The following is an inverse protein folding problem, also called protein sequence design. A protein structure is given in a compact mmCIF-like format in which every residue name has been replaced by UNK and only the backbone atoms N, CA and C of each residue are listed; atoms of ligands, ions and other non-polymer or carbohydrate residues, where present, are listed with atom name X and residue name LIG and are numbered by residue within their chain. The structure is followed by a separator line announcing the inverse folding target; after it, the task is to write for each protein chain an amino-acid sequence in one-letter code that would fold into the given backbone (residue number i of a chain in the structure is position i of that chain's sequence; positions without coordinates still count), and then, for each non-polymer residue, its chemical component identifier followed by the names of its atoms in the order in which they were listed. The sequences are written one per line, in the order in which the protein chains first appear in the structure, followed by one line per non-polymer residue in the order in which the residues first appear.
data_IF_517419043915
#
_entry.id   IF_517419043915
#
_cell.length_a   1.000
_cell.length_b   1.000
_cell.length_c   1.000
_cell.angle_alpha   90.00
_cell.angle_beta   90.00
_cell.angle_gamma   90.00
#
_symmetry.space_group_name_H-M   'P 1'
#
loop_
_entity.id
_entity.type
_entity.pdbx_description
1 polymer ?
#
# COMPACT_ATOMS: atom_id res chain seq x y z
N UNK A 1 -20.74 12.68 -6.85
CA UNK A 1 -20.45 12.23 -5.37
C UNK A 1 -19.30 12.74 -4.55
N UNK A 2 -19.37 12.24 -3.44
CA UNK A 2 -18.33 12.67 -2.55
C UNK A 2 -17.63 11.91 -1.98
N UNK A 3 -15.92 11.74 -2.54
CA UNK A 3 -15.03 10.42 -1.81
C UNK A 3 -14.26 10.70 -0.61
N UNK A 4 -14.67 10.11 0.53
CA UNK A 4 -14.13 10.31 1.86
C UNK A 4 -13.71 8.91 1.86
N UNK A 5 -11.71 9.29 2.07
CA UNK A 5 -10.97 8.09 2.48
C UNK A 5 -10.03 8.64 4.02
N UNK A 6 -10.02 7.37 4.32
CA UNK A 6 -10.08 7.29 5.90
C UNK A 6 -8.17 6.33 5.60
N UNK A 7 -7.34 7.38 6.05
CA UNK A 7 -6.37 7.11 6.10
C UNK A 7 -4.93 7.20 7.23
N UNK A 8 -4.15 6.37 7.37
CA UNK A 8 -3.17 6.52 8.51
C UNK A 8 -2.15 7.24 8.89
N UNK A 9 -2.20 8.32 7.74
CA UNK A 9 -1.37 9.49 7.23
C UNK A 9 -1.46 10.56 6.55
N UNK A 10 -1.01 11.23 7.33
CA UNK A 10 -1.31 12.90 7.20
C UNK A 10 -0.25 12.77 5.16
N UNK A 11 0.68 12.15 4.78
CA UNK A 11 0.69 12.68 3.81
C UNK A 11 0.00 12.12 2.38
N UNK A 12 -1.48 11.58 3.12
CA UNK A 12 -2.50 11.30 1.76
C UNK A 12 -3.00 12.69 1.87
N UNK A 13 -3.12 13.23 2.60
CA UNK A 13 -3.95 14.49 2.05
C UNK A 13 -3.29 16.00 1.62
N UNK A 14 -1.94 15.33 1.40
CA UNK A 14 -1.40 16.39 0.59
C UNK A 14 -1.06 15.56 -1.07
N UNK A 15 -1.20 14.13 -0.75
CA UNK A 15 -1.52 13.52 -1.91
C UNK A 15 -2.82 13.51 -2.79
N UNK A 16 -3.91 13.99 -2.62
CA UNK A 16 -4.97 14.04 -2.96
C UNK A 16 -4.99 15.29 -3.43
N UNK A 17 -4.23 16.47 -3.07
CA UNK A 17 -4.33 17.64 -3.75
C UNK A 17 -3.43 17.89 -5.09
N UNK A 18 -2.72 16.63 -5.14
CA UNK A 18 -1.75 16.91 -6.51
C UNK A 18 -3.06 16.92 -7.98
N UNK A 19 -2.34 17.65 -8.47
CA UNK A 19 -3.35 17.89 -10.14
C UNK A 19 -3.45 17.13 -10.87
N UNK A 20 -2.61 15.75 -10.81
CA UNK A 20 -2.75 14.51 -11.43
C UNK A 20 -3.96 13.57 -11.07
N UNK A 21 -4.54 13.98 -9.38
CA UNK A 21 -5.04 13.10 -9.45
C UNK A 21 -7.14 13.50 -9.80
N UNK A 22 -6.86 13.64 -10.80
CA UNK A 22 -8.52 13.97 -11.32
C UNK A 22 -8.89 13.15 -12.53
N UNK A 23 -8.24 11.79 -12.79
CA UNK A 23 -8.70 11.01 -13.63
C UNK A 23 -9.80 11.09 -14.19
N UNK A 24 -10.97 11.18 -13.71
CA UNK A 24 -12.52 11.38 -14.14
C UNK A 24 -12.99 12.47 -14.77
N UNK A 25 -12.02 13.77 -14.42
CA UNK A 25 -12.14 14.78 -14.99
C UNK A 25 -12.42 15.96 -14.13
N UNK A 26 -12.57 15.22 -12.56
CA UNK A 26 -13.12 15.52 -11.46
C UNK A 26 -11.80 15.39 -10.56
N UNK A 27 -11.88 15.63 -9.08
CA UNK A 27 -11.03 15.20 -7.86
C UNK A 27 -11.29 13.67 -7.68
N UNK A 28 -10.43 12.83 -7.30
CA UNK A 28 -10.75 11.60 -7.68
C UNK A 28 -11.07 11.44 -6.31
N UNK A 29 -10.46 11.60 -5.26
CA UNK A 29 -10.74 11.85 -3.73
C UNK A 29 -11.12 12.97 -2.92
N UNK A 30 -12.33 13.49 -2.84
CA UNK A 30 -12.52 14.64 -2.31
C UNK A 30 -11.83 15.13 -1.00
N UNK A 31 -11.44 14.67 0.38
CA UNK A 31 -11.00 14.66 1.41
C UNK A 31 -10.36 13.34 1.89
N UNK A 32 -9.21 13.81 2.62
CA UNK A 32 -8.48 12.58 3.57
C UNK A 32 -8.94 13.20 5.07
N UNK A 33 -9.13 12.14 5.38
CA UNK A 33 -9.30 11.91 7.55
C UNK A 33 -8.52 10.45 8.00
N UNK A 34 -7.71 11.43 9.03
CA UNK A 34 -7.05 9.97 9.45
C UNK A 34 -7.50 10.01 10.68
N UNK A 35 -7.31 8.16 11.15
CA UNK A 35 -7.48 7.37 11.81
C UNK A 35 -8.12 7.86 13.04
N UNK A 36 -7.22 9.31 13.60
CA UNK A 36 -7.33 10.25 14.93
C UNK A 36 -8.58 10.84 14.72
N UNK A 37 -8.66 11.66 13.34
CA UNK A 37 -9.85 12.54 12.92
C UNK A 37 -11.25 11.56 13.08
N UNK A 38 -11.37 10.71 12.24
CA UNK A 38 -12.56 9.45 12.67
C UNK A 38 -12.72 9.14 14.26
N UNK A 39 -11.66 8.65 14.59
CA UNK A 39 -11.78 8.23 16.03
C UNK A 39 -12.52 9.32 16.82
N UNK A 40 -12.38 10.66 16.33
CA UNK A 40 -13.03 11.80 17.38
C UNK A 40 -14.06 11.94 16.96
N UNK A 41 -14.23 11.96 15.91
CA UNK A 41 -15.67 12.01 15.11
C UNK A 41 -17.15 10.83 15.92
N UNK A 42 -16.45 9.87 15.64
CA UNK A 42 -17.04 8.55 16.66
C UNK A 42 -17.18 9.05 17.82
N UNK A 43 -16.15 9.54 18.57
CA UNK A 43 -16.62 10.05 20.44
C UNK A 43 -17.55 10.93 20.21
N UNK A 44 -17.81 11.81 19.61
CA UNK A 44 -18.35 13.49 19.73
C UNK A 44 -19.75 13.00 18.97
N UNK A 45 -19.88 11.99 18.13
CA UNK A 45 -21.05 11.81 17.71
C UNK A 45 -22.07 10.55 19.13
N UNK A 46 -21.21 10.23 20.28
CA UNK A 46 -21.57 9.58 20.85
C UNK A 46 -22.16 7.81 20.25
N UNK A 47 -20.95 7.21 19.63
CA UNK A 47 -20.92 6.18 19.15
C UNK A 47 -20.10 5.44 19.89
N UNK A 48 -20.41 3.96 20.31
CA UNK A 48 -20.21 2.95 21.21
C UNK A 48 -19.92 2.26 20.14
N UNK A 49 -18.51 2.79 19.37
CA UNK A 49 -17.65 1.17 18.08
C UNK A 49 -17.54 0.25 18.99
N UNK A 50 -17.15 -0.17 19.75
CA UNK A 50 -16.65 -1.42 20.50
C UNK A 50 -17.78 -2.50 20.54
N UNK A 51 -19.19 -2.19 20.78
CA UNK A 51 -20.51 -2.77 20.55
C UNK A 51 -21.78 -2.56 19.81
N UNK A 52 -21.05 -2.44 18.69
CA UNK A 52 -21.74 -2.25 17.45
C UNK A 52 -21.71 -3.48 16.34
N UNK A 53 -22.91 -3.83 16.70
CA UNK A 53 -23.32 -5.11 15.26
C UNK A 53 -21.97 -5.50 13.95
N UNK A 54 -21.79 -6.29 13.47
CA UNK A 54 -20.90 -6.41 12.23
C UNK A 54 -21.70 -5.83 11.53
N UNK A 55 -21.11 -4.90 10.50
CA UNK A 55 -21.74 -4.41 9.58
C UNK A 55 -21.25 -5.31 8.04
N UNK A 56 -21.47 -5.11 6.82
CA UNK A 56 -21.00 -5.25 5.57
C UNK A 56 -20.46 -4.32 4.72
N UNK A 57 -19.21 -4.41 3.86
CA UNK A 57 -19.23 -3.50 3.08
C UNK A 57 -19.42 -3.48 2.14
N UNK A 58 -20.01 -2.47 1.07
CA UNK A 58 -20.94 -2.15 -0.35
C UNK A 58 -19.66 -3.10 -1.11
N UNK A 59 -20.70 -3.80 -2.23
CA UNK A 59 -19.88 -4.21 -2.77
C UNK A 59 -19.92 -2.99 -4.44
N UNK A 60 -19.15 -3.26 -5.64
CA UNK A 60 -17.94 -4.37 -5.54
C UNK A 60 -16.51 -3.76 -4.65
N UNK A 61 -16.81 -2.56 -4.30
CA UNK A 61 -15.63 -2.28 -3.98
C UNK A 61 -14.78 -2.54 -2.41
N UNK A 62 -15.78 -2.91 -1.80
CA UNK A 62 -16.06 -3.67 -0.84
C UNK A 62 -15.14 -4.49 -0.80
N UNK A 63 -15.22 -5.61 -1.44
CA UNK A 63 -14.54 -6.98 -2.08
C UNK A 63 -13.18 -6.92 -1.29
N UNK A 64 -12.16 -7.42 -0.38
CA UNK A 64 -11.00 -7.65 -0.08
C UNK A 64 -10.74 -8.58 -0.14
N UNK A 65 -8.75 -8.54 -0.19
CA UNK A 65 -8.19 -9.74 -0.06
C UNK A 65 -6.86 -9.74 1.13
N UNK A 66 -6.57 -11.21 1.36
CA UNK A 66 -5.06 -11.01 2.12
C UNK A 66 -4.13 -10.22 2.13
N UNK A 67 -3.71 -10.28 0.45
CA UNK A 67 -2.72 -9.30 0.09
C UNK A 67 -2.98 -7.66 0.30
N UNK A 68 -4.18 -7.48 -0.24
CA UNK A 68 -4.98 -5.92 0.32
C UNK A 68 -4.48 -5.79 1.51
N UNK A 69 -5.24 -6.48 2.60
CA UNK A 69 -4.72 -6.13 4.03
C UNK A 69 -2.94 -5.81 4.14
N UNK A 70 -2.51 -6.81 3.59
CA UNK A 70 -0.93 -6.30 4.40
C UNK A 70 -0.03 -5.53 3.96
N UNK A 71 -0.68 -4.91 2.41
CA UNK A 71 -0.14 -3.55 2.39
C UNK A 71 -0.07 -2.29 3.45
N UNK A 72 -0.72 -2.67 4.63
CA UNK A 72 -0.63 -1.48 5.69
C UNK A 72 0.89 -1.66 6.22
N UNK A 73 1.54 -3.06 6.74
CA UNK A 73 2.80 -3.35 7.03
C UNK A 73 3.48 -3.27 6.23
N UNK A 74 4.68 -2.84 6.53
CA UNK A 74 6.42 -2.40 5.71
C UNK A 74 6.72 -4.05 4.94
N UNK A 75 6.76 -4.35 3.72
CA UNK A 75 6.82 -5.24 3.17
C UNK A 75 5.44 -6.55 2.30
N UNK A 76 4.58 -5.94 3.08
CA UNK A 76 3.05 -5.87 2.50
C UNK A 76 2.83 -5.68 1.22
N UNK A 77 3.33 -4.64 0.53
CA UNK A 77 3.15 -4.43 -1.05
C UNK A 77 3.94 -4.99 -1.72
N UNK A 78 5.65 -5.10 -0.92
CA UNK A 78 6.26 -6.07 -1.51
C UNK A 78 5.60 -7.28 -1.94
N UNK A 79 5.29 -8.03 -1.02
CA UNK A 79 5.01 -9.59 -0.56
C UNK A 79 3.56 -9.79 -1.47
N UNK A 80 2.71 -8.73 -1.60
CA UNK A 80 1.42 -8.51 -2.58
C UNK A 80 1.72 -8.81 -4.14
N UNK A 81 2.86 -7.91 -4.55
CA UNK A 81 3.44 -7.56 -5.82
C UNK A 81 3.90 -9.47 -6.40
N UNK A 82 4.98 -9.74 -5.01
CA UNK A 82 5.30 -11.11 -5.50
C UNK A 82 4.64 -12.19 -5.29
N UNK A 83 3.61 -12.36 -4.97
CA UNK A 83 2.81 -13.30 -4.65
C UNK A 83 2.30 -13.08 -6.12
N UNK A 84 1.87 -12.32 -6.54
CA UNK A 84 0.90 -12.41 -8.46
C UNK A 84 1.97 -12.19 -9.15
N UNK A 85 3.29 -11.57 -9.27
CA UNK A 85 4.32 -11.61 -10.00
C UNK A 85 5.14 -13.30 -10.59
N UNK A 86 5.27 -13.82 -9.11
CA UNK A 86 5.39 -15.30 -9.67
C UNK A 86 4.36 -15.83 -9.93
N UNK A 87 3.05 -16.06 -9.68
CA UNK A 87 1.87 -16.79 -10.40
C UNK A 87 1.95 -16.38 -12.13
N UNK A 88 1.90 -15.20 -12.55
CA UNK A 88 2.01 -14.55 -13.59
C UNK A 88 2.99 -15.09 -14.15
N UNK A 89 4.11 -14.61 -14.49
CA UNK A 89 5.43 -15.48 -14.72
C UNK A 89 5.49 -16.96 -14.89
N UNK A 90 5.13 -17.35 -13.48
CA UNK A 90 5.59 -18.95 -13.40
C UNK A 90 4.59 -19.75 -14.25
N UNK A 91 3.06 -19.11 -14.34
CA UNK A 91 1.63 -20.32 -14.80
C UNK A 91 1.45 -21.13 -13.91
N UNK A 92 2.36 -21.28 -12.50
CA UNK A 92 1.89 -22.34 -11.37
C UNK A 92 1.71 -21.51 -10.17
N UNK A 93 0.98 -22.03 -9.78
CA UNK A 93 0.35 -21.34 -8.21
C UNK A 93 1.43 -21.82 -7.17
N UNK A 94 2.00 -20.70 -6.39
CA UNK A 94 2.61 -20.16 -5.25
C UNK A 94 2.69 -21.09 -4.16
N UNK A 95 3.13 -22.14 -3.92
CA UNK A 95 3.19 -23.08 -2.82
C UNK A 95 3.28 -22.58 -1.43
N UNK A 96 4.11 -21.69 -1.43
CA UNK A 96 4.13 -20.82 -0.02
C UNK A 96 4.46 -19.25 -0.63
N UNK A 97 3.29 -18.73 0.31
CA UNK A 97 2.74 -17.63 -0.31
C UNK A 97 2.92 -16.19 0.45
N UNK A 98 3.59 -16.83 2.06
CA UNK A 98 3.97 -16.06 3.25
C UNK A 98 5.60 -15.85 2.79
N UNK A 99 6.34 -14.85 2.27
CA UNK A 99 7.46 -13.97 2.14
C UNK A 99 7.78 -13.42 3.39
N UNK A 100 7.85 -14.34 4.33
CA UNK A 100 8.90 -14.13 5.73
C UNK A 100 10.05 -13.15 5.98
N UNK A 101 11.07 -13.23 4.86
CA UNK A 101 12.26 -12.46 4.84
C UNK A 101 12.03 -10.67 4.59
N UNK A 102 10.96 -10.43 4.19
CA UNK A 102 10.59 -9.26 3.77
C UNK A 102 9.41 -8.24 4.79
N UNK A 103 9.41 -9.51 6.06
CA UNK A 103 8.52 -9.11 7.45
C UNK A 103 8.98 -8.38 8.20
N UNK A 104 8.65 -7.98 9.43
CA UNK A 104 9.31 -6.91 10.34
C UNK A 104 9.67 -5.88 10.51
N UNK A 105 10.07 -5.17 11.68
CA UNK A 105 10.59 -3.65 11.85
C UNK A 105 11.86 -3.18 11.11
N UNK A 106 12.66 -3.93 11.38
CA UNK A 106 14.44 -3.69 10.44
C UNK A 106 14.22 -2.79 9.65
N UNK A 107 15.49 -1.67 9.83
CA UNK A 107 15.46 -0.54 9.10
C UNK A 107 15.71 -0.96 7.30
N UNK A 108 16.19 -2.09 7.15
CA UNK A 108 16.41 -2.43 5.96
C UNK A 108 16.08 -3.38 6.06
N UNK A 109 15.18 -4.81 5.27
CA UNK A 109 15.18 -5.48 4.95
C UNK A 109 15.37 -6.35 3.74
N UNK A 110 15.91 -7.78 3.55
CA UNK A 110 16.77 -8.07 2.35
C UNK A 110 15.55 -9.57 2.02
N UNK A 111 15.48 -10.08 0.69
CA UNK A 111 15.44 -11.53 0.57
C UNK A 111 15.80 -11.74 -1.15
N UNK A 112 15.97 -13.07 -1.19
CA UNK A 112 16.28 -13.41 -2.76
C UNK A 112 15.15 -14.48 -3.10
N UNK A 113 13.86 -13.68 -4.25
CA UNK A 113 13.29 -14.55 -4.56
C UNK A 113 13.30 -15.43 -5.64
N UNK A 114 13.35 -16.75 -5.40
CA UNK A 114 13.26 -17.64 -7.06
C UNK A 114 12.36 -17.29 -7.85
N UNK A 115 12.22 -16.83 -8.81
CA UNK A 115 10.72 -16.85 -9.77
C UNK A 115 11.65 -17.63 -11.30
N UNK A 116 11.09 -19.27 -11.30
CA UNK A 116 11.52 -19.79 -12.49
C UNK A 116 13.08 -20.10 -12.51
N UNK A 117 13.87 -20.02 -11.96
CA UNK A 117 15.04 -19.71 -11.65
C UNK A 117 15.88 -18.13 -12.02
N UNK A 118 15.17 -17.39 -12.23
CA UNK A 118 15.61 -15.65 -12.27
C UNK A 118 15.41 -15.86 -10.67
N UNK A 119 16.24 -15.38 -9.91
CA UNK A 119 16.88 -14.79 -8.40
C UNK A 119 16.39 -13.54 -8.22
N UNK A 120 15.10 -12.38 -8.17
CA UNK A 120 15.03 -11.17 -8.31
C UNK A 120 15.66 -11.39 -6.05
N UNK A 121 16.39 -10.15 -6.62
CA UNK A 121 16.86 -9.42 -5.14
C UNK A 121 15.69 -8.43 -5.04
N UNK A 122 15.36 -8.10 -3.58
CA UNK A 122 14.49 -7.56 -2.57
C UNK A 122 14.81 -6.62 -1.87
N UNK A 123 14.97 -5.39 -1.61
CA UNK A 123 14.49 -4.78 -0.28
C UNK A 123 13.52 -3.79 -0.31
N UNK A 124 13.10 -3.73 1.74
CA UNK A 124 12.54 -2.98 2.04
C UNK A 124 12.76 -1.90 3.37
N UNK A 125 12.51 -0.87 3.08
CA UNK A 125 13.11 -0.18 3.80
C UNK A 125 11.58 0.59 4.85
N UNK A 126 12.35 0.71 6.12
CA UNK A 126 11.40 1.50 7.13
C UNK A 126 12.35 2.57 7.29
N UNK A 127 11.45 3.88 7.23
CA UNK A 127 11.98 5.01 7.21
C UNK A 127 13.01 5.62 5.96
N UNK A 128 12.72 7.00 5.73
CA UNK A 128 13.63 7.69 4.72
C UNK A 128 15.17 7.95 4.96
N UNK A 129 15.37 8.01 6.14
CA UNK A 129 16.75 7.86 6.44
C UNK A 129 17.26 6.50 6.19
N UNK A 130 17.01 5.59 6.53
CA UNK A 130 17.10 4.08 5.63
C UNK A 130 17.08 4.00 4.18
N UNK A 131 15.99 4.67 3.53
CA UNK A 131 15.84 4.86 2.31
C UNK A 131 16.93 5.32 1.36
N UNK A 132 17.66 6.36 1.98
CA UNK A 132 18.73 7.61 1.54
C UNK A 132 20.20 5.95 1.34
N UNK A 133 20.34 5.43 2.94
CA UNK A 133 21.57 4.70 2.64
C UNK A 133 20.97 3.44 1.46
N UNK A 134 19.89 2.99 1.18
CA UNK A 134 19.54 2.12 -0.38
C UNK A 134 20.04 2.57 -1.21
N UNK A 135 19.72 3.89 -1.59
CA UNK A 135 20.00 4.95 -2.55
C UNK A 135 21.36 5.24 -2.54
N UNK A 136 21.83 5.63 -1.89
CA UNK A 136 23.41 5.76 -2.06
C UNK A 136 24.27 4.71 -2.14
N UNK A 137 23.58 3.53 -1.72
CA UNK A 137 24.36 2.25 -2.18
C UNK A 137 23.95 1.61 -3.85
N UNK A 138 22.77 2.17 -4.23
CA UNK A 138 22.90 1.58 -5.59
C UNK A 138 23.03 2.70 -6.23
N UNK A 139 23.44 4.32 -5.95
CA UNK A 139 24.38 5.13 -6.41
C UNK A 139 25.60 4.76 -6.82
N UNK A 140 26.64 4.41 -5.94
CA UNK A 140 28.08 3.71 -5.52
C UNK A 140 28.19 2.18 -6.08
N UNK A 141 27.01 1.78 -6.67
CA UNK A 141 27.20 0.12 -7.34
C UNK A 141 27.11 -0.79 -6.66
N UNK A 142 27.13 -0.39 -5.28
CA UNK A 142 27.37 -1.74 -4.12
C UNK A 142 25.79 -2.33 -3.78
N UNK A 143 24.75 -1.65 -4.03
CA UNK A 143 23.10 -1.95 -4.37
C UNK A 143 22.97 -2.84 -5.00
N UNK A 144 22.63 -4.25 -4.86
CA UNK A 144 22.33 -5.01 -5.44
C UNK A 144 20.79 -5.64 -5.62
N UNK A 145 19.83 -4.85 -6.04
CA UNK A 145 18.15 -4.95 -5.50
C UNK A 145 17.90 -4.70 -7.43
N UNK A 146 17.03 -5.71 -7.39
CA UNK A 146 15.92 -5.54 -8.52
C UNK A 146 14.71 -4.86 -8.31
N UNK A 147 14.03 -5.16 -6.91
CA UNK A 147 12.96 -4.53 -6.96
C UNK A 147 12.93 -3.82 -4.95
N UNK A 148 12.75 -2.37 -4.89
CA UNK A 148 12.73 -1.63 -4.00
C UNK A 148 11.25 -1.10 -3.00
N UNK A 149 10.67 -1.68 -2.20
CA UNK A 149 9.94 -1.01 -1.20
C UNK A 149 10.21 0.57 -0.20
N UNK A 150 9.76 1.24 -0.76
CA UNK A 150 10.53 2.52 0.43
C UNK A 150 9.01 2.97 0.89
N UNK A 151 9.02 2.83 2.56
CA UNK A 151 7.88 3.26 3.45
C UNK A 151 8.59 4.39 4.07
N UNK A 152 8.15 5.83 3.99
CA UNK A 152 8.59 6.90 5.03
C UNK A 152 8.65 6.56 6.45
N UNK A 153 7.62 5.80 6.95
CA UNK A 153 7.08 5.26 7.97
C UNK A 153 7.65 4.11 9.29
N UNK A 154 8.41 4.29 10.39
CA UNK A 154 8.91 3.12 10.84
C UNK A 154 7.81 2.05 10.85
N UNK A 155 7.72 0.71 10.37
CA UNK A 155 6.51 -0.29 10.16
C UNK A 155 5.37 -0.26 9.05
N UNK A 156 5.80 0.86 8.41
CA UNK A 156 4.96 1.12 6.93
C UNK A 156 3.84 2.20 7.62
N UNK A 157 2.44 1.58 7.13
CA UNK A 157 1.32 2.64 7.16
C UNK A 157 1.00 2.06 8.30
N UNK A 158 0.93 1.48 9.51
CA UNK A 158 0.58 1.26 10.69
C UNK A 158 1.20 2.10 11.21
N UNK A 159 2.28 2.78 11.32
CA UNK A 159 3.34 4.00 11.64
C UNK A 159 2.84 4.87 11.58
N UNK A 160 2.15 5.21 10.47
CA UNK A 160 1.66 6.52 9.83
C UNK A 160 1.71 7.55 11.17
N UNK A 161 1.76 9.10 10.62
CA UNK A 161 1.18 9.79 11.64
C UNK A 161 -0.02 10.67 12.06
N UNK A 162 -0.89 9.80 11.57
CA UNK A 162 -2.37 10.29 11.38
C UNK A 162 -2.91 8.94 12.32
N UNK A 163 -2.30 8.35 12.87
CA UNK A 163 -2.21 6.79 14.06
C UNK A 163 -2.17 7.20 15.43
N UNK A 164 -3.81 6.89 16.18
CA UNK A 164 -3.76 6.70 17.87
C UNK A 164 -2.15 7.24 17.94
N UNK A 165 -1.89 7.84 19.36
CA UNK A 165 -1.06 8.26 19.90
C UNK A 165 -1.24 7.96 21.76
N UNK A 166 -0.37 7.53 22.42
CA UNK A 166 1.15 6.74 22.25
C UNK A 166 1.35 5.72 21.32
N UNK A 167 2.21 5.82 20.05
CA UNK A 167 2.87 5.07 19.35
C UNK A 167 3.90 4.53 19.46
N UNK A 168 4.47 3.22 20.04
CA UNK A 168 5.58 2.95 20.05
C UNK A 168 5.92 1.60 19.34
N UNK A 169 7.05 1.18 19.62
CA UNK A 169 7.94 -0.59 18.73
C UNK A 169 7.25 -1.15 18.88
N UNK A 170 5.61 -1.68 20.05
CA UNK A 170 5.41 -3.12 20.43
C UNK A 170 3.88 -2.26 20.00
N UNK A 171 3.52 -1.04 20.39
CA UNK A 171 2.00 -1.01 19.58
C UNK A 171 2.11 -0.96 18.35
N UNK A 172 3.33 -1.02 17.22
CA UNK A 172 3.86 -1.15 15.73
C UNK A 172 3.36 -2.68 15.78
N UNK A 173 4.27 -3.38 16.30
CA UNK A 173 4.57 -4.56 16.09
C UNK A 173 2.89 -5.81 15.88
N UNK A 174 2.44 -5.05 17.42
CA UNK A 174 0.70 -5.41 17.72
C UNK A 174 0.10 -5.16 16.39
N UNK A 175 -0.50 -3.99 16.10
CA UNK A 175 -0.69 -3.78 14.79
C UNK A 175 -0.25 -4.57 13.61
N UNK A 176 0.89 -5.28 13.19
CA UNK A 176 1.44 -5.75 12.31
C UNK A 176 1.04 -7.05 12.17
N UNK A 177 1.23 -7.69 13.20
CA UNK A 177 0.81 -9.05 13.65
C UNK A 177 -0.38 -8.98 13.66
N UNK A 178 -1.61 -8.19 13.62
CA UNK A 178 -3.21 -7.99 13.16
C UNK A 178 -3.49 -8.09 12.00
N UNK A 179 -2.51 -7.58 11.19
CA UNK A 179 -2.63 -7.28 9.88
C UNK A 179 -1.96 -8.68 9.43
N UNK A 180 -1.33 -9.16 9.66
CA UNK A 180 -0.67 -10.68 8.81
C UNK A 180 -1.66 -11.65 9.25
N UNK A 181 -2.35 -11.43 10.65
CA UNK A 181 -3.34 -12.91 11.06
C UNK A 181 -4.46 -12.33 9.93
N UNK A 182 -4.80 -11.24 9.95
CA UNK A 182 -6.57 -11.11 9.24
C UNK A 182 -6.22 -11.41 7.65
N UNK A 183 -4.95 -11.38 7.07
CA UNK A 183 -4.43 -11.81 5.79
C UNK A 183 -4.58 -13.63 6.11
N UNK A 184 -4.23 -14.55 7.07
CA UNK A 184 -4.46 -15.88 7.20
C UNK A 184 -5.71 -15.96 7.25
N UNK A 185 -6.48 -15.11 7.81
CA UNK A 185 -8.09 -15.38 8.27
C UNK A 185 -8.78 -15.13 6.51
N UNK A 186 -8.25 -14.58 5.56
CA UNK A 186 -8.84 -14.26 4.79
C UNK A 186 -9.47 -15.49 3.56
N UNK A 187 -10.36 -15.94 2.93
CA UNK A 187 -11.00 -16.89 2.02
C UNK A 187 -9.72 -16.53 0.70
N UNK A 188 -9.10 -15.29 0.31
CA UNK A 188 -8.49 -14.82 -1.30
C UNK A 188 -7.26 -14.25 0.07
N UNK A 189 -6.32 -14.51 -0.48
CA UNK A 189 -5.47 -13.90 0.06
C UNK A 189 -4.45 -13.47 -1.21
N UNK A 190 -4.55 -13.74 -2.90
CA UNK A 190 -4.49 -13.06 -3.90
C UNK A 190 -5.14 -12.31 -4.94
N UNK A 191 -4.17 -10.78 -5.08
CA UNK A 191 -5.20 -9.53 -5.27
C UNK A 191 -6.00 -10.07 -6.52
N UNK A 192 -5.15 -10.96 -7.68
CA UNK A 192 -5.27 -11.42 -9.25
C UNK A 192 -7.11 -12.52 -8.95
N UNK A 193 -7.13 -12.62 -7.35
CA UNK A 193 -8.09 -13.92 -7.34
C UNK A 193 -9.43 -13.06 -6.92
N UNK A 194 -9.57 -11.88 -6.64
CA UNK A 194 -10.66 -10.96 -6.23
C UNK A 194 -11.81 -11.06 -7.18
N UNK A 195 -12.73 -11.52 -6.93
CA UNK A 195 -13.60 -11.68 -8.00
C UNK A 195 -14.18 -10.60 -8.47
N UNK A 196 -14.37 -9.22 -7.53
CA UNK A 196 -14.76 -7.72 -7.96
C UNK A 196 -13.53 -7.18 -8.74
N UNK A 197 -12.15 -6.93 -8.63
CA UNK A 197 -11.26 -7.19 -9.73
C UNK A 197 -11.16 -7.64 -11.21
N UNK A 198 -11.77 -8.99 -11.10
CA UNK A 198 -11.59 -9.69 -12.14
C UNK A 198 -13.41 -9.58 -13.29
N UNK A 199 -14.09 -8.82 -12.90
CA UNK A 199 -15.01 -8.22 -13.10
C UNK A 199 -14.67 -6.62 -13.54
N UNK A 200 -13.88 -6.09 -12.67
CA UNK A 200 -13.70 -5.17 -13.08
C UNK A 200 -12.91 -5.26 -14.49
N UNK A 201 -11.69 -5.93 -14.59
CA UNK A 201 -11.49 -6.27 -15.79
C UNK A 201 -11.74 -6.71 -17.42
N UNK A 202 -12.49 -8.00 -16.47
CA UNK A 202 -13.27 -8.35 -17.85
C UNK A 202 -14.18 -7.30 -18.40
N UNK A 203 -15.35 -6.23 -17.74
CA UNK A 203 -15.81 -5.52 -17.85
C UNK A 203 -15.92 -4.65 -18.61
N UNK A 204 -14.56 -3.53 -18.28
CA UNK A 204 -14.36 -2.16 -18.22
C UNK A 204 -12.65 -1.56 -18.36
N UNK A 205 -11.66 -2.55 -17.64
CA UNK A 205 -10.67 -2.18 -17.82
C UNK A 205 -9.62 -2.81 -18.97
N UNK A 206 -10.30 -4.23 -19.46
CA UNK A 206 -9.86 -4.64 -20.66
C UNK A 206 -8.70 -5.99 -19.72
N UNK A 207 -7.73 -5.09 -19.86
CA UNK A 207 -6.63 -5.40 -19.31
C UNK A 207 -5.14 -4.36 -18.74
N UNK A 208 -4.21 -5.58 -18.06
CA UNK A 208 -3.23 -4.56 -17.07
C UNK A 208 -2.17 -4.13 -18.22
N UNK A 209 -2.21 -2.56 -17.82
CA UNK A 209 -1.28 -1.63 -18.67
C UNK A 209 -1.91 -1.37 -20.29
N UNK A 210 -3.04 -1.77 -20.48
CA UNK A 210 -4.06 -0.65 -21.59
C UNK A 210 -4.16 0.22 -20.93
N UNK A 211 -4.65 0.47 -22.41
CA UNK A 211 -4.84 2.23 -22.29
C UNK A 211 -5.67 2.64 -21.55
N UNK A 212 -6.96 2.24 -21.29
CA UNK A 212 -8.03 2.31 -20.14
C UNK A 212 -7.31 2.27 -18.56
N UNK A 213 -6.54 1.25 -18.48
CA UNK A 213 -5.96 1.15 -16.91
C UNK A 213 -4.90 1.97 -16.87
N UNK A 214 -3.88 2.75 -17.56
CA UNK A 214 -2.91 3.03 -18.08
C UNK A 214 -3.73 4.53 -17.14
N UNK A 215 -4.98 5.58 -18.42
CA UNK A 215 -5.23 6.42 -18.11
C UNK A 215 -5.72 6.81 -16.56
N UNK A 216 -6.48 5.39 -16.17
CA UNK A 216 -7.06 5.58 -14.80
C UNK A 216 -6.24 5.51 -13.65
N UNK A 217 -5.30 4.52 -13.45
CA UNK A 217 -5.03 3.78 -12.64
C UNK A 217 -3.05 3.80 -12.31
N UNK A 218 -2.60 4.57 -13.54
CA UNK A 218 -1.57 5.20 -13.84
C UNK A 218 -0.98 6.76 -13.80
N UNK A 219 0.25 6.99 -12.88
CA UNK A 219 0.80 8.27 -13.08
C UNK A 219 1.48 8.80 -13.48
N UNK A 220 2.31 10.11 -13.36
CA UNK A 220 3.38 10.61 -13.64
C UNK A 220 4.23 10.91 -12.51
N UNK A 221 5.37 11.34 -12.41
CA UNK A 221 5.80 12.16 -11.05
C UNK A 221 6.90 13.22 -11.70
N UNK A 222 7.03 14.17 -11.12
CA UNK A 222 7.59 15.46 -11.72
C UNK A 222 8.50 15.43 -10.85
N UNK A 223 10.13 16.15 -11.11
CA UNK A 223 11.41 16.42 -10.39
C UNK A 223 10.34 17.85 -9.60
N UNK A 224 10.73 17.57 -8.18
CA UNK A 224 10.69 19.19 -7.01
C UNK A 224 11.58 19.47 -7.03
N UNK A 225 11.75 20.90 -6.87
CA UNK A 225 12.73 21.31 -6.06
C UNK A 225 13.02 21.08 -3.98
N UNK A 226 13.68 21.66 -3.71
CA UNK A 226 13.73 22.06 -2.07
C UNK A 226 12.86 22.10 -1.64
N UNK A 227 12.38 23.77 -2.00
CA UNK A 227 11.07 24.46 -1.84
C UNK A 227 10.01 24.39 -2.79
N UNK A 228 8.51 24.48 -2.12
CA UNK A 228 7.69 24.23 -2.74
C UNK A 228 7.87 25.85 -3.54
N UNK A 229 8.18 25.55 -5.22
CA UNK A 229 7.95 26.43 -6.13
C UNK A 229 6.62 26.14 -6.59
N UNK A 230 6.13 27.32 -7.57
CA UNK A 230 4.48 27.43 -7.92
C UNK A 230 4.83 26.30 -9.45
N UNK A 231 3.80 25.08 -8.83
CA UNK A 231 3.62 24.07 -9.75
C UNK A 231 4.68 24.45 -11.29
N UNK A 232 5.81 23.71 -11.34
CA UNK A 232 6.45 23.21 -12.58
C UNK A 232 5.89 21.88 -12.87
N UNK A 233 5.36 20.97 -12.52
CA UNK A 233 4.54 20.38 -12.60
C UNK A 233 3.47 19.91 -13.74
N UNK A 234 2.76 21.01 -14.22
CA UNK A 234 1.86 21.11 -15.20
C UNK A 234 2.29 22.35 -16.11
N UNK A 235 2.87 21.69 -16.84
CA UNK A 235 2.79 22.74 -18.25
C UNK A 235 2.82 21.75 -19.63
#
# INVERSE_FOLDING_TARGET
IFVVSIMPCTAKKFEVERPEMASSGQQDVDVVLTTRELGRMIREAGIDFPNLEDGEFDAPLGISTGAALIFGASGGVMEAALRTVYEVVAKEPLANIDFCDVRGLEGVKEATVDIKGTKVRVAVTNGLANARKVLDAIKDGTGKWDFIEIMACPGGCIGGGGQPQPTNAEVRKLRMEATYRADCDMPIRKSHENPGIKKLYDEFLIEPLGEKSHHLLHTHYCERGKYQEENKCCK
#
